data_IF_325753321837
#
_entry.id   IF_325753321837
#
_cell.length_a   1.000
_cell.length_b   1.000
_cell.length_c   1.000
_cell.angle_alpha   90.00
_cell.angle_beta   90.00
_cell.angle_gamma   90.00
#
_symmetry.space_group_name_H-M   'P 1'
#
loop_
_entity.id
_entity.type
_entity.pdbx_description
1 polymer ?
#
# COMPACT_ATOMS: atom_id res chain seq x y z
N UNK A 1 -30.59 -14.32 -16.13
CA UNK A 1 -29.69 -13.97 -16.81
C UNK A 1 -28.88 -13.96 -15.90
N UNK A 2 -27.60 -14.40 -16.95
CA UNK A 2 -26.22 -13.98 -16.55
C UNK A 2 -26.03 -12.83 -15.75
N UNK A 3 -25.67 -12.67 -14.69
CA UNK A 3 -24.38 -11.29 -14.73
C UNK A 3 -24.38 -10.21 -15.00
N UNK A 4 -23.53 -11.10 -16.01
CA UNK A 4 -22.72 -10.31 -17.59
C UNK A 4 -23.39 -10.02 -18.77
N UNK A 5 -24.64 -10.60 -18.64
CA UNK A 5 -25.62 -10.10 -19.89
C UNK A 5 -26.50 -8.79 -18.89
N UNK A 6 -26.53 -8.97 -17.94
CA UNK A 6 -27.33 -7.94 -17.05
C UNK A 6 -26.43 -6.67 -17.23
N UNK A 7 -25.62 -6.57 -17.23
CA UNK A 7 -24.49 -5.24 -17.09
C UNK A 7 -24.35 -5.10 -18.83
N UNK A 8 -24.08 -5.75 -20.00
CA UNK A 8 -24.31 -5.18 -21.41
C UNK A 8 -25.83 -4.72 -21.35
N UNK A 9 -27.08 -5.10 -21.06
CA UNK A 9 -27.96 -4.48 -21.65
C UNK A 9 -28.03 -3.20 -20.99
N UNK A 10 -27.51 -2.57 -19.49
CA UNK A 10 -27.29 -1.56 -19.22
C UNK A 10 -26.66 -0.73 -19.54
N UNK A 11 -24.90 -1.06 -19.80
CA UNK A 11 -24.04 0.07 -20.71
C UNK A 11 -24.77 0.13 -22.18
N UNK A 12 -25.32 -0.26 -22.57
CA UNK A 12 -26.23 -0.19 -24.21
C UNK A 12 -27.10 0.28 -23.93
N UNK A 13 -27.69 0.83 -22.84
CA UNK A 13 -28.95 1.51 -22.47
C UNK A 13 -28.37 2.68 -21.84
N UNK A 14 -27.40 3.33 -21.93
CA UNK A 14 -27.08 4.47 -21.25
C UNK A 14 -26.90 5.08 -22.21
N UNK A 15 -26.89 6.68 -22.40
CA UNK A 15 -26.75 8.07 -23.40
C UNK A 15 -25.10 8.47 -22.85
N UNK A 16 -24.20 8.02 -22.17
CA UNK A 16 -23.17 8.56 -21.25
C UNK A 16 -22.11 7.38 -21.27
N UNK A 17 -21.04 8.11 -20.87
CA UNK A 17 -19.96 7.01 -20.41
C UNK A 17 -19.96 6.46 -19.51
N UNK A 18 -20.35 5.13 -19.07
CA UNK A 18 -20.67 4.11 -18.18
C UNK A 18 -19.79 3.02 -17.97
N UNK A 19 -19.78 2.63 -16.59
CA UNK A 19 -19.00 1.53 -16.04
C UNK A 19 -19.85 0.96 -15.17
N UNK A 20 -20.45 -0.11 -15.42
CA UNK A 20 -21.16 -1.30 -13.76
C UNK A 20 -20.16 -2.22 -13.46
N UNK A 21 -20.50 -2.70 -12.36
CA UNK A 21 -19.56 -3.18 -11.59
C UNK A 21 -20.34 -4.36 -10.48
N UNK A 22 -19.78 -5.15 -10.27
CA UNK A 22 -20.00 -5.98 -9.04
C UNK A 22 -18.61 -6.27 -8.76
N UNK A 23 -18.51 -6.09 -7.09
CA UNK A 23 -17.86 -6.34 -6.28
C UNK A 23 -18.15 -7.16 -5.28
N UNK A 24 -17.34 -8.51 -4.68
CA UNK A 24 -17.19 -9.30 -3.47
C UNK A 24 -16.00 -8.81 -2.57
N UNK A 25 -15.64 -8.64 -1.55
CA UNK A 25 -14.90 -8.54 -0.69
C UNK A 25 -15.15 -9.38 0.58
N UNK A 26 -13.92 -10.04 0.60
CA UNK A 26 -14.19 -11.13 1.70
C UNK A 26 -12.89 -10.53 2.60
N UNK A 27 -12.74 -10.69 4.02
CA UNK A 27 -12.00 -10.78 4.82
C UNK A 27 -11.70 -11.33 5.81
N UNK A 28 -10.62 -12.27 6.33
CA UNK A 28 -10.68 -13.23 7.20
C UNK A 28 -9.45 -12.90 8.32
N UNK A 29 -9.58 -13.05 9.71
CA UNK A 29 -9.04 -13.01 10.35
C UNK A 29 -8.66 -13.74 11.35
N UNK A 30 -7.20 -14.04 11.88
CA UNK A 30 -7.34 -15.14 12.53
C UNK A 30 -6.11 -15.01 13.75
N UNK A 31 -6.14 -14.63 15.09
CA UNK A 31 -5.59 -14.01 15.93
C UNK A 31 -5.03 -15.06 17.19
N UNK A 32 -3.79 -15.73 17.31
CA UNK A 32 -2.91 -16.00 18.57
C UNK A 32 -2.79 -15.11 19.44
N UNK A 33 -2.47 -15.80 21.02
CA UNK A 33 -2.30 -15.29 21.85
C UNK A 33 -1.65 -15.96 23.01
N UNK A 34 -0.37 -16.21 22.70
CA UNK A 34 0.48 -16.87 23.34
C UNK A 34 0.29 -18.64 22.80
N UNK A 35 -0.04 -18.58 22.02
CA UNK A 35 -0.77 -20.04 21.61
C UNK A 35 -2.66 -20.72 21.16
N UNK A 36 -2.45 -19.42 22.28
CA UNK A 36 -4.28 -19.67 22.06
C UNK A 36 -5.44 -18.70 21.04
N UNK A 37 -5.78 -19.45 20.77
CA UNK A 37 -7.00 -18.49 19.56
C UNK A 37 -7.58 -17.56 20.25
N UNK A 38 -7.68 -16.27 20.17
CA UNK A 38 -8.33 -15.29 20.65
C UNK A 38 -9.25 -14.56 19.48
N UNK A 39 -8.99 -14.97 18.40
CA UNK A 39 -10.58 -14.11 17.04
C UNK A 39 -9.72 -15.06 15.96
N UNK A 40 -11.21 -15.51 15.62
CA UNK A 40 -11.30 -16.21 14.67
C UNK A 40 -12.82 -15.63 13.64
N UNK A 41 -12.71 -14.72 12.90
CA UNK A 41 -13.62 -13.38 12.34
C UNK A 41 -13.53 -13.66 11.30
N UNK A 42 -14.34 -13.49 9.82
CA UNK A 42 -15.23 -13.70 8.97
C UNK A 42 -15.49 -12.26 8.59
N UNK A 43 -15.63 -11.66 7.36
CA UNK A 43 -16.64 -10.82 7.55
C UNK A 43 -16.66 -10.95 5.37
N UNK A 44 -17.66 -10.67 4.89
CA UNK A 44 -18.26 -10.62 3.42
C UNK A 44 -18.98 -9.56 3.92
N UNK A 45 -18.74 -8.78 2.20
CA UNK A 45 -19.26 -7.35 1.57
C UNK A 45 -19.64 -7.45 0.24
N UNK A 46 -20.56 -7.99 -0.55
CA UNK A 46 -21.03 -7.50 -1.92
C UNK A 46 -21.92 -6.98 -2.08
N UNK A 47 -21.63 -6.30 -3.30
CA UNK A 47 -22.33 -5.22 -4.43
C UNK A 47 -22.40 -5.28 -5.54
N UNK A 48 -23.09 -4.27 -5.90
CA UNK A 48 -23.07 -3.69 -6.99
C UNK A 48 -23.10 -1.83 -7.17
N UNK A 49 -22.08 -1.64 -8.37
CA UNK A 49 -22.01 -0.30 -8.38
C UNK A 49 -22.61 -0.13 -9.84
N UNK A 50 -22.67 1.46 -10.39
CA UNK A 50 -22.60 2.13 -11.27
C UNK A 50 -21.99 3.78 -11.81
N UNK A 51 -20.90 3.88 -12.57
CA UNK A 51 -20.51 5.17 -12.76
C UNK A 51 -20.73 5.44 -14.09
N UNK A 52 -21.50 6.92 -13.98
CA UNK A 52 -21.24 7.66 -15.12
C UNK A 52 -20.79 8.64 -15.33
N UNK A 53 -19.95 9.26 -16.44
CA UNK A 53 -19.24 10.53 -16.57
C UNK A 53 -19.34 11.26 -17.72
N UNK A 54 -19.36 12.92 -17.61
CA UNK A 54 -19.62 13.86 -18.79
C UNK A 54 -18.66 14.48 -18.29
N UNK A 55 -17.18 14.98 -19.62
CA UNK A 55 -16.62 15.50 -18.99
C UNK A 55 -15.17 14.93 -17.90
N UNK A 56 -15.73 15.92 -17.06
CA UNK A 56 -14.25 15.46 -15.75
C UNK A 56 -15.73 15.27 -14.88
N UNK A 57 -16.53 15.13 -14.99
CA UNK A 57 -17.88 14.92 -14.05
C UNK A 57 -17.87 13.78 -13.71
N UNK A 58 -18.23 13.08 -12.57
CA UNK A 58 -19.07 11.80 -12.47
C UNK A 58 -20.26 11.68 -11.40
N UNK A 59 -20.89 10.62 -11.89
CA UNK A 59 -22.25 10.32 -11.24
C UNK A 59 -21.71 8.86 -10.77
N UNK A 60 -22.31 8.36 -9.33
CA UNK A 60 -22.45 7.40 -9.10
C UNK A 60 -23.41 6.90 -7.91
N UNK A 61 -23.78 5.15 -8.30
CA UNK A 61 -24.50 4.61 -7.56
C UNK A 61 -24.09 3.65 -6.93
N UNK A 62 -24.28 2.89 -5.55
CA UNK A 62 -23.76 1.50 -5.32
C UNK A 62 -25.04 1.01 -4.64
N UNK A 63 -25.51 -0.35 -4.58
CA UNK A 63 -26.19 -0.69 -3.73
C UNK A 63 -25.34 -2.46 -3.53
N UNK A 64 -26.18 -2.95 -2.00
CA UNK A 64 -25.70 -3.84 -1.32
C UNK A 64 -26.25 -5.51 -2.27
N UNK A 65 -25.96 -6.79 -2.41
CA UNK A 65 -25.88 -7.98 -3.54
C UNK A 65 -27.33 -8.12 -2.61
N UNK A 66 -27.55 -8.02 -1.19
CA UNK A 66 -28.97 -8.35 -1.07
C UNK A 66 -29.92 -7.35 -1.32
N UNK A 67 -29.97 -6.74 -1.94
CA UNK A 67 -31.57 -5.32 -2.26
C UNK A 67 -31.10 -5.96 -4.45
N UNK A 68 -32.17 -6.29 -4.34
CA UNK A 68 -32.72 -6.69 -6.42
C UNK A 68 -32.93 -5.65 -6.67
N UNK A 69 -31.83 -4.56 -7.10
CA UNK A 69 -31.14 -3.57 -7.27
C UNK A 69 -31.00 -3.84 -8.85
N UNK A 70 -31.66 -2.90 -10.18
CA UNK A 70 -31.16 -3.91 -11.41
C UNK A 70 -29.84 -3.10 -11.75
N UNK A 71 -28.59 -3.39 -12.50
CA UNK A 71 -27.96 -1.82 -13.17
C UNK A 71 -28.52 -0.81 -13.51
N UNK A 72 -29.61 -0.99 -14.14
CA UNK A 72 -30.48 -0.10 -15.23
C UNK A 72 -30.72 1.27 -13.76
N UNK A 73 -31.33 0.22 -12.53
CA UNK A 73 -31.76 1.70 -12.04
C UNK A 73 -30.72 2.29 -10.75
N UNK A 74 -29.36 1.54 -11.40
CA UNK A 74 -28.04 2.29 -10.58
C UNK A 74 -27.41 3.09 -11.47
N UNK A 75 -27.79 3.11 -12.93
CA UNK A 75 -27.29 3.99 -13.59
C UNK A 75 -28.29 4.81 -13.72
N UNK A 76 -29.57 5.18 -14.08
CA UNK A 76 -30.71 5.85 -13.70
C UNK A 76 -30.02 6.43 -12.24
N UNK A 77 -29.44 6.19 -11.10
CA UNK A 77 -29.31 7.32 -10.19
C UNK A 77 -28.12 7.54 -9.72
N UNK A 78 -26.75 7.04 -10.81
CA UNK A 78 -25.23 7.59 -11.25
C UNK A 78 -25.80 8.99 -12.21
N UNK A 79 -27.10 8.86 -13.29
CA UNK A 79 -27.13 10.00 -14.28
C UNK A 79 -28.00 10.94 -13.31
N UNK A 80 -28.83 10.66 -12.36
CA UNK A 80 -29.33 11.94 -11.54
C UNK A 80 -28.25 12.43 -10.92
N UNK A 81 -27.43 11.85 -9.77
CA UNK A 81 -26.01 12.32 -9.45
C UNK A 81 -25.29 13.29 -10.48
N UNK A 82 -25.00 12.89 -11.73
CA UNK A 82 -24.66 13.69 -13.06
C UNK A 82 -25.30 14.51 -13.00
N UNK A 83 -26.53 14.49 -13.15
CA UNK A 83 -27.18 15.78 -13.45
C UNK A 83 -27.20 17.11 -12.87
N UNK A 84 -27.21 16.66 -11.26
CA UNK A 84 -26.65 17.96 -10.34
C UNK A 84 -25.46 18.22 -10.27
N UNK A 85 -24.65 17.99 -10.63
CA UNK A 85 -23.54 18.88 -11.63
C UNK A 85 -23.08 19.05 -12.62
N UNK A 86 -24.03 18.75 -13.66
CA UNK A 86 -23.44 19.34 -15.21
C UNK A 86 -25.30 19.34 -15.59
N UNK A 87 -25.40 20.38 -16.11
CA UNK A 87 -26.81 20.63 -16.68
C UNK A 87 -26.95 20.12 -18.05
N UNK A 88 -25.90 20.11 -19.08
CA UNK A 88 -26.11 19.09 -20.27
C UNK A 88 -24.87 18.15 -20.23
N UNK A 89 -24.85 17.03 -19.93
CA UNK A 89 -23.89 15.83 -19.82
C UNK A 89 -23.55 15.84 -21.65
N UNK A 90 -22.98 15.49 -21.94
CA UNK A 90 -22.57 15.04 -23.19
C UNK A 90 -22.99 13.82 -23.25
N UNK A 91 -23.16 13.36 -24.18
CA UNK A 91 -23.33 11.91 -24.59
C UNK A 91 -22.29 11.25 -25.30
N UNK A 92 -22.62 9.75 -25.01
CA UNK A 92 -21.45 8.81 -25.36
C UNK A 92 -21.78 8.45 -26.76
N UNK A 93 -20.30 8.79 -27.68
CA UNK A 93 -20.49 8.33 -28.94
C UNK A 93 -19.58 7.01 -29.38
N UNK A 94 -18.76 6.40 -28.18
CA UNK A 94 -17.88 5.28 -28.09
C UNK A 94 -19.06 3.85 -28.59
N UNK A 95 -18.29 3.58 -30.24
CA UNK A 95 -18.94 2.02 -30.73
C UNK A 95 -19.00 0.74 -29.67
N UNK A 96 -20.07 0.27 -28.70
CA UNK A 96 -20.08 -1.09 -27.92
C UNK A 96 -18.69 -2.00 -28.96
N UNK A 97 -17.53 -2.20 -28.70
CA UNK A 97 -17.19 -3.77 -29.09
C UNK A 97 -16.69 -4.54 -27.58
N UNK A 98 -17.03 -5.59 -28.01
CA UNK A 98 -16.88 -6.65 -26.84
C UNK A 98 -15.68 -6.75 -26.49
N UNK A 99 -14.97 -6.97 -25.29
CA UNK A 99 -13.10 -7.25 -25.31
C UNK A 99 -13.66 -7.41 -23.50
N UNK A 100 -13.12 -8.99 -23.60
CA UNK A 100 -12.84 -9.40 -22.13
C UNK A 100 -11.52 -9.63 -21.73
N UNK A 101 -11.11 -9.12 -20.57
CA UNK A 101 -9.88 -9.43 -20.22
C UNK A 101 -9.69 -9.81 -18.39
N UNK A 102 -9.43 -11.47 -18.16
CA UNK A 102 -9.81 -11.97 -17.39
C UNK A 102 -8.27 -12.28 -16.29
N UNK A 103 -8.42 -11.60 -15.11
CA UNK A 103 -7.06 -11.73 -13.96
C UNK A 103 -7.88 -12.35 -12.95
N UNK A 104 -7.68 -13.82 -12.81
CA UNK A 104 -8.40 -14.70 -11.44
C UNK A 104 -7.05 -15.18 -10.65
N UNK A 105 -7.95 -15.47 -9.35
CA UNK A 105 -7.11 -16.28 -8.40
C UNK A 105 -8.03 -17.21 -7.56
N UNK A 106 -7.76 -18.21 -6.89
CA UNK A 106 -8.21 -18.94 -6.01
C UNK A 106 -8.12 -18.03 -4.71
N UNK A 107 -9.53 -18.08 -4.05
CA UNK A 107 -10.00 -17.72 -2.46
C UNK A 107 -10.10 -18.88 -1.74
N UNK A 108 -8.95 -19.04 -1.51
CA UNK A 108 -8.40 -20.22 -0.18
C UNK A 108 -8.17 -19.66 0.92
N UNK A 109 -9.05 -19.59 2.02
CA UNK A 109 -8.88 -19.28 3.30
C UNK A 109 -8.49 -20.19 4.56
N UNK A 110 -8.87 -21.66 4.22
CA UNK A 110 -9.07 -22.41 4.94
C UNK A 110 -7.93 -22.62 6.22
N UNK A 111 -6.97 -22.90 5.39
CA UNK A 111 -5.85 -23.36 6.33
C UNK A 111 -5.47 -22.21 7.13
N UNK A 112 -5.83 -21.12 7.57
CA UNK A 112 -5.41 -19.75 7.60
C UNK A 112 -4.91 -20.48 9.69
N UNK A 113 -5.84 -21.03 10.33
CA UNK A 113 -5.22 -21.19 11.95
C UNK A 113 -4.27 -22.26 11.61
N UNK A 114 -4.16 -23.56 10.94
CA UNK A 114 -3.24 -24.14 11.15
C UNK A 114 -1.65 -23.54 10.94
N UNK A 115 -1.84 -22.59 10.06
CA UNK A 115 -0.53 -21.96 9.44
C UNK A 115 0.03 -20.50 10.42
N UNK A 116 -1.04 -20.33 11.25
CA UNK A 116 -0.73 -19.33 12.20
C UNK A 116 -0.27 -20.24 13.64
N UNK A 117 -1.01 -21.11 13.74
CA UNK A 117 0.11 -22.25 14.82
C UNK A 117 0.79 -22.70 14.08
N UNK A 118 1.46 -22.79 13.18
CA UNK A 118 2.82 -23.48 13.34
C UNK A 118 4.05 -22.43 13.33
N UNK A 119 3.28 -21.24 12.89
CA UNK A 119 4.43 -19.80 12.86
C UNK A 119 4.31 -19.34 14.36
N UNK A 120 3.35 -19.54 15.36
CA UNK A 120 3.53 -19.76 16.54
C UNK A 120 4.54 -20.57 17.56
N UNK A 121 4.23 -21.50 17.46
CA UNK A 121 5.09 -22.59 17.89
C UNK A 121 6.37 -22.54 17.29
N UNK A 122 7.23 -22.02 15.91
CA UNK A 122 7.99 -21.96 15.45
C UNK A 122 8.68 -20.89 16.10
N UNK A 123 7.51 -19.65 16.82
CA UNK A 123 8.79 -18.16 17.51
C UNK A 123 8.73 -18.68 19.05
N UNK A 124 7.96 -19.33 19.31
CA UNK A 124 8.10 -20.04 20.73
C UNK A 124 9.49 -20.61 21.03
N UNK A 125 9.75 -21.41 19.66
CA UNK A 125 10.56 -22.65 20.22
C UNK A 125 11.96 -22.04 20.32
N UNK A 126 11.77 -20.43 19.36
CA UNK A 126 13.46 -19.79 19.08
C UNK A 126 13.33 -18.15 20.19
N UNK A 127 12.10 -18.13 20.69
CA UNK A 127 12.29 -17.06 21.83
C UNK A 127 12.50 -17.94 23.31
N UNK A 128 12.15 -19.36 23.27
CA UNK A 128 12.41 -20.33 24.20
C UNK A 128 11.80 -19.95 25.19
N UNK A 129 10.28 -19.88 24.99
CA UNK A 129 9.06 -19.37 25.59
C UNK A 129 8.99 -18.20 26.97
N UNK A 130 10.69 -17.16 26.12
CA UNK A 130 10.29 -15.99 27.11
C UNK A 130 9.73 -14.69 26.42
N UNK A 131 9.06 -14.77 25.21
CA UNK A 131 8.37 -13.82 24.64
C UNK A 131 6.78 -13.95 25.02
N UNK A 132 5.62 -12.38 25.49
CA UNK A 132 4.71 -12.75 25.23
C UNK A 132 4.51 -13.02 23.39
N UNK A 133 3.25 -13.61 23.08
CA UNK A 133 2.97 -13.28 21.62
C UNK A 133 1.50 -13.38 21.09
N UNK A 134 1.65 -12.08 20.29
CA UNK A 134 0.18 -12.11 19.52
C UNK A 134 0.89 -12.14 18.23
N UNK A 135 -0.17 -13.13 17.52
CA UNK A 135 0.15 -13.03 15.97
C UNK A 135 -1.43 -13.01 15.48
N UNK A 136 -1.18 -12.06 14.57
CA UNK A 136 -2.46 -11.79 13.53
C UNK A 136 -2.14 -12.62 12.33
N UNK A 137 -2.51 -13.51 11.40
CA UNK A 137 -2.66 -13.58 10.09
C UNK A 137 -4.02 -12.97 9.04
N UNK A 138 -4.14 -12.30 8.66
CA UNK A 138 -5.35 -11.79 8.17
C UNK A 138 -4.98 -11.56 6.59
N UNK A 139 -6.23 -12.22 5.67
CA UNK A 139 -6.86 -11.95 4.45
C UNK A 139 -7.58 -11.36 3.95
N UNK A 140 -6.95 -10.53 3.15
CA UNK A 140 -8.08 -9.71 1.96
C UNK A 140 -8.20 -10.03 1.13
N UNK A 141 -9.38 -10.75 -0.02
CA UNK A 141 -9.87 -11.26 -1.11
C UNK A 141 -10.87 -9.75 -1.37
N UNK A 142 -10.63 -9.67 -2.76
CA UNK A 142 -11.68 -8.64 -3.39
C UNK A 142 -11.78 -9.46 -5.24
N UNK A 143 -13.04 -9.75 -5.25
CA UNK A 143 -13.18 -10.20 -6.71
C UNK A 143 -14.37 -9.07 -7.15
N UNK A 144 -13.85 -8.98 -8.44
CA UNK A 144 -14.46 -7.44 -9.55
C UNK A 144 -15.02 -8.60 -10.98
N UNK A 145 -16.40 -8.47 -10.80
CA UNK A 145 -16.46 -8.10 -12.42
C UNK A 145 -17.14 -6.72 -13.14
N UNK A 146 -16.72 -6.18 -14.49
CA UNK A 146 -17.33 -5.03 -14.88
C UNK A 146 -17.43 -4.79 -16.16
N UNK A 147 -17.94 -4.06 -16.93
CA UNK A 147 -18.08 -3.37 -18.10
C UNK A 147 -18.27 -2.32 -18.23
N UNK A 148 -17.62 -1.31 -19.58
CA UNK A 148 -17.80 -0.20 -19.54
C UNK A 148 -18.97 0.02 -21.05
N UNK A 149 -19.54 0.99 -21.06
CA UNK A 149 -20.20 1.47 -22.01
C UNK A 149 -18.99 1.28 -23.71
N UNK A 150 -17.85 1.06 -23.70
CA UNK A 150 -17.17 0.92 -24.86
C UNK A 150 -17.29 -0.64 -25.25
N UNK A 151 -17.60 -1.35 -24.23
CA UNK A 151 -17.95 -2.96 -24.54
C UNK A 151 -16.74 -3.47 -23.95
N UNK A 152 -15.44 -2.95 -23.53
CA UNK A 152 -14.48 -3.57 -21.89
C UNK A 152 -15.02 -3.39 -20.61
N UNK A 153 -14.60 -5.06 -20.67
CA UNK A 153 -14.77 -5.86 -19.60
C UNK A 153 -14.29 -7.02 -19.07
N UNK A 154 -14.11 -7.79 -17.89
CA UNK A 154 -13.22 -8.26 -17.70
C UNK A 154 -13.60 -8.81 -15.93
N UNK A 155 -13.09 -10.10 -15.80
CA UNK A 155 -13.09 -10.34 -13.99
C UNK A 155 -11.21 -9.87 -13.55
N UNK A 156 -11.43 -9.42 -12.36
CA UNK A 156 -10.08 -9.47 -11.84
C UNK A 156 -10.57 -9.12 -9.98
N UNK A 157 -9.18 -10.73 -9.59
CA UNK A 157 -9.30 -10.54 -8.62
C UNK A 157 -8.03 -10.67 -7.41
N UNK A 158 -8.32 -10.58 -6.34
CA UNK A 158 -6.59 -10.26 -5.63
C UNK A 158 -6.89 -11.30 -4.31
N UNK A 159 -6.18 -12.10 -3.45
CA UNK A 159 -6.04 -12.70 -2.56
C UNK A 159 -4.84 -12.44 -2.38
N UNK A 160 -4.50 -11.09 -1.04
CA UNK A 160 -3.19 -11.20 -0.43
C UNK A 160 -3.54 -11.61 1.42
N UNK A 161 -2.58 -11.90 1.71
CA UNK A 161 -2.19 -12.35 3.31
C UNK A 161 -1.60 -11.44 3.90
N UNK A 162 -2.11 -11.35 5.37
CA UNK A 162 -0.53 -10.51 6.20
C UNK A 162 -0.70 -11.46 7.15
N UNK A 163 0.63 -11.48 7.75
CA UNK A 163 1.15 -11.81 8.94
C UNK A 163 1.68 -10.26 9.93
N UNK A 164 0.76 -10.07 11.08
CA UNK A 164 1.24 -9.35 11.84
C UNK A 164 1.73 -10.04 13.09
N UNK A 165 2.52 -9.55 13.88
CA UNK A 165 3.40 -10.10 14.78
C UNK A 165 3.91 -9.07 15.61
N UNK A 166 2.83 -9.03 17.04
CA UNK A 166 3.49 -8.58 18.23
C UNK A 166 4.36 -9.39 19.51
N UNK A 167 5.94 -9.08 19.57
CA UNK A 167 6.37 -9.65 20.82
C UNK A 167 6.45 -8.78 21.67
N UNK A 168 6.01 -9.60 23.08
CA UNK A 168 6.94 -8.57 24.23
C UNK A 168 7.22 -9.39 25.32
N UNK A 169 8.02 -8.33 26.12
CA UNK A 169 8.74 -8.69 27.51
C UNK A 169 8.73 -7.88 28.23
N UNK A 170 9.91 -8.06 29.31
CA UNK A 170 10.17 -6.92 30.15
C UNK A 170 11.94 -6.53 30.28
N UNK A 171 12.03 -5.69 29.87
CA UNK A 171 13.32 -5.26 29.60
C UNK A 171 14.36 -5.21 31.47
N UNK A 172 15.42 -5.02 31.71
CA UNK A 172 16.25 -5.19 32.59
C UNK A 172 16.23 -4.18 33.97
N UNK A 173 15.34 -3.30 33.65
CA UNK A 173 14.67 -2.91 34.47
C UNK A 173 13.21 -3.22 35.03
N UNK A 174 12.83 -3.78 34.31
CA UNK A 174 10.99 -4.22 34.41
C UNK A 174 9.88 -3.74 33.47
N UNK A 175 10.69 -2.65 32.59
CA UNK A 175 9.57 -2.52 31.98
C UNK A 175 9.10 -3.01 30.62
N UNK A 176 7.75 -2.91 30.40
CA UNK A 176 7.57 -3.92 28.95
C UNK A 176 8.18 -2.99 27.44
N UNK A 177 8.71 -3.59 27.15
CA UNK A 177 9.15 -3.78 25.98
C UNK A 177 8.50 -4.66 24.77
N UNK A 178 8.00 -4.59 23.74
CA UNK A 178 7.70 -4.59 22.71
C UNK A 178 8.25 -4.65 21.16
N UNK A 179 8.30 -5.33 20.11
CA UNK A 179 8.36 -5.59 18.90
C UNK A 179 7.04 -6.19 18.01
N UNK A 180 6.41 -4.75 17.13
CA UNK A 180 5.76 -5.21 16.35
C UNK A 180 5.84 -5.17 14.89
N UNK A 181 5.55 -6.19 14.31
CA UNK A 181 6.44 -6.38 12.56
C UNK A 181 5.46 -7.04 11.97
N UNK A 182 4.94 -6.47 10.92
CA UNK A 182 4.36 -6.72 9.38
C UNK A 182 4.69 -7.90 8.37
N UNK A 183 4.54 -8.51 7.77
CA UNK A 183 4.75 -8.80 6.47
C UNK A 183 3.58 -9.00 5.51
N UNK A 184 3.53 -9.60 4.88
CA UNK A 184 2.42 -10.14 3.53
C UNK A 184 2.68 -10.82 2.28
N UNK A 185 1.88 -11.53 1.72
CA UNK A 185 2.18 -11.97 0.32
C UNK A 185 0.64 -12.00 -0.72
N UNK A 186 0.71 -11.95 -1.74
CA UNK A 186 0.07 -12.81 -2.31
C UNK A 186 -0.49 -14.34 -2.39
N UNK A 187 -1.99 -14.57 -2.56
CA UNK A 187 -2.55 -15.76 -2.15
C UNK A 187 -2.75 -16.43 -0.83
N UNK A 188 -2.87 -17.23 -0.72
CA UNK A 188 -3.50 -17.97 0.53
C UNK A 188 -2.85 -17.77 1.67
N UNK A 189 -3.18 -18.20 2.55
CA UNK A 189 -2.20 -18.24 4.01
C UNK A 189 -1.10 -19.51 3.73
N UNK A 190 -1.53 -20.86 2.93
CA UNK A 190 -0.08 -22.06 3.09
C UNK A 190 1.09 -21.41 1.98
N UNK A 191 0.84 -20.28 1.43
CA UNK A 191 2.17 -19.43 0.71
C UNK A 191 3.25 -19.42 1.40
N UNK A 192 2.55 -19.01 2.74
CA UNK A 192 4.17 -18.91 3.88
C UNK A 192 4.86 -19.76 3.91
N UNK A 193 4.66 -21.28 3.66
CA UNK A 193 5.58 -21.97 3.45
C UNK A 193 6.75 -22.13 2.15
N UNK A 194 6.13 -20.64 1.08
CA UNK A 194 7.08 -20.98 -0.05
C UNK A 194 7.90 -20.06 0.28
N UNK A 195 7.93 -19.09 0.98
CA UNK A 195 8.70 -17.77 1.39
C UNK A 195 9.75 -17.48 2.04
N UNK A 196 10.67 -17.53 0.95
CA UNK A 196 12.41 -18.17 1.40
C UNK A 196 12.71 -16.86 2.64
N UNK A 197 12.12 -15.92 2.79
CA UNK A 197 12.18 -14.99 3.91
C UNK A 197 12.23 -15.27 5.19
N UNK A 198 10.40 -15.80 4.87
CA UNK A 198 9.79 -16.18 6.22
C UNK A 198 10.80 -16.30 7.65
N UNK A 199 11.71 -17.41 7.51
CA UNK A 199 11.88 -17.70 8.35
C UNK A 199 13.10 -16.53 9.15
N UNK A 200 13.42 -16.34 8.36
CA UNK A 200 14.60 -15.22 8.88
C UNK A 200 14.26 -14.14 9.38
N UNK A 201 13.11 -13.47 9.07
CA UNK A 201 12.27 -12.24 9.54
C UNK A 201 11.53 -12.69 10.64
N UNK A 202 11.16 -13.89 10.78
CA UNK A 202 10.70 -14.23 12.37
C UNK A 202 11.64 -14.30 13.76
N UNK A 203 13.26 -14.79 12.81
CA UNK A 203 14.41 -14.90 13.71
C UNK A 203 14.30 -13.14 13.97
N UNK A 204 14.56 -12.43 12.74
CA UNK A 204 15.34 -11.10 12.94
C UNK A 204 14.02 -10.44 14.14
N UNK A 205 12.75 -10.58 14.43
CA UNK A 205 11.95 -10.25 14.90
C UNK A 205 12.22 -10.48 16.34
N UNK A 206 12.59 -11.96 16.63
CA UNK A 206 12.82 -12.52 17.69
C UNK A 206 14.51 -11.87 18.58
N UNK A 207 15.16 -11.61 17.80
CA UNK A 207 16.26 -11.27 18.09
C UNK A 207 16.23 -9.72 17.91
N UNK A 208 15.65 -8.79 17.67
CA UNK A 208 15.28 -7.68 17.52
C UNK A 208 14.25 -7.23 19.59
N UNK A 209 13.42 -8.12 19.92
CA UNK A 209 12.88 -8.00 20.69
C UNK A 209 14.01 -8.41 22.37
N UNK A 210 15.13 -9.27 22.29
CA UNK A 210 16.22 -9.57 22.58
C UNK A 210 17.00 -8.80 22.82
N UNK A 211 17.29 -7.54 21.32
CA UNK A 211 18.11 -6.68 21.78
C UNK A 211 17.67 -5.39 22.16
N UNK A 212 16.44 -5.79 22.24
CA UNK A 212 15.62 -4.31 23.10
C UNK A 212 16.01 -4.09 24.67
N UNK A 213 16.54 -5.71 24.77
CA UNK A 213 16.17 -5.64 26.76
C UNK A 213 17.51 -4.96 27.29
N UNK A 214 18.66 -4.80 26.39
CA UNK A 214 19.66 -3.95 27.18
C UNK A 214 19.75 -2.56 26.12
N UNK A 215 18.78 -1.95 25.53
CA UNK A 215 18.77 -0.60 24.45
C UNK A 215 19.76 0.49 25.31
N UNK A 216 20.00 1.25 24.82
CA UNK A 216 20.43 2.95 24.81
C UNK A 216 19.40 4.01 24.59
N UNK A 217 19.76 5.20 25.45
CA UNK A 217 18.64 6.06 25.52
C UNK A 217 19.12 6.71 24.12
N UNK A 218 18.40 7.12 23.11
CA UNK A 218 18.17 7.86 22.06
C UNK A 218 19.08 9.16 22.36
N UNK A 219 19.63 9.53 21.42
CA UNK A 219 20.33 10.78 21.28
C UNK A 219 19.76 12.00 20.57
N UNK A 220 18.53 13.01 21.14
CA UNK A 220 18.44 13.86 19.96
C UNK A 220 18.49 14.52 19.17
N UNK A 221 18.16 14.65 18.10
CA UNK A 221 18.65 16.20 17.11
C UNK A 221 18.32 15.65 15.57
N UNK A 222 19.24 16.41 14.84
CA UNK A 222 19.21 15.84 13.30
C UNK A 222 20.33 15.09 13.38
N UNK A 223 20.28 13.81 13.01
CA UNK A 223 21.34 12.91 12.67
C UNK A 223 21.78 12.45 11.21
N UNK A 224 22.71 11.61 10.99
CA UNK A 224 22.93 10.65 10.10
C UNK A 224 22.55 9.67 10.35
N UNK A 225 21.27 8.89 9.26
CA UNK A 225 20.29 8.25 9.23
C UNK A 225 20.87 6.79 8.19
N UNK A 226 20.44 5.40 8.95
CA UNK A 226 20.53 4.77 8.01
C UNK A 226 18.71 4.29 7.97
N UNK A 227 17.95 4.60 6.92
CA UNK A 227 16.73 3.96 6.54
C UNK A 227 17.07 2.38 5.82
N UNK A 228 16.12 0.92 6.55
CA UNK A 228 15.84 0.34 5.80
C UNK A 228 15.51 0.31 4.24
N UNK A 229 15.43 -1.16 3.79
CA UNK A 229 14.58 -1.03 2.83
C UNK A 229 13.05 -0.95 3.05
N UNK A 230 12.37 -1.21 4.41
CA UNK A 230 11.57 -1.55 4.82
C UNK A 230 10.87 0.03 5.29
N UNK A 231 11.80 0.88 6.03
CA UNK A 231 11.45 2.24 6.28
C UNK A 231 11.65 3.27 5.32
N UNK A 232 12.35 3.04 4.09
CA UNK A 232 12.42 3.48 2.91
C UNK A 232 11.06 3.70 1.95
N UNK A 233 10.82 2.32 1.66
CA UNK A 233 9.99 1.35 1.83
C UNK A 233 8.38 2.58 2.51
N UNK A 234 7.93 2.91 3.55
CA UNK A 234 7.01 3.87 3.81
C UNK A 234 7.38 4.91 3.99
N UNK A 235 8.47 5.34 3.63
CA UNK A 235 8.85 6.81 3.79
C UNK A 235 8.41 7.38 2.18
N UNK A 236 8.78 6.73 1.32
CA UNK A 236 8.32 6.89 -0.16
C UNK A 236 7.05 7.09 -0.27
N UNK A 237 5.93 5.58 0.09
CA UNK A 237 4.72 5.56 0.27
C UNK A 237 4.25 6.90 1.02
N UNK A 238 4.33 7.12 2.37
CA UNK A 238 3.66 8.26 3.13
C UNK A 238 4.20 9.73 2.89
N UNK A 239 5.39 9.67 2.32
CA UNK A 239 5.92 11.31 2.14
C UNK A 239 5.60 11.82 0.33
N UNK A 240 6.17 10.72 -0.63
CA UNK A 240 5.94 11.00 -1.87
C UNK A 240 4.80 10.80 -2.64
N UNK A 241 4.42 9.29 -2.35
CA UNK A 241 3.17 8.58 -2.75
C UNK A 241 2.38 9.52 -2.67
N UNK A 242 1.92 9.95 -1.58
CA UNK A 242 0.37 10.61 -0.98
C UNK A 242 0.68 11.97 -1.66
N UNK A 243 1.65 13.13 -1.55
CA UNK A 243 1.94 14.01 -1.92
C UNK A 243 1.95 13.69 -3.91
N UNK A 244 1.82 12.91 -4.24
CA UNK A 244 1.63 13.05 -5.86
C UNK A 244 0.30 12.40 -6.68
N UNK A 245 -0.37 11.68 -5.54
CA UNK A 245 -2.02 11.73 -5.78
C UNK A 245 -2.48 13.61 -6.11
N UNK A 246 -3.29 13.31 -7.59
CA UNK A 246 -3.62 14.33 -7.67
C UNK A 246 -4.63 14.84 -7.47
N UNK A 247 -5.86 13.84 -6.80
CA UNK A 247 -6.67 14.92 -5.99
C UNK A 247 -6.37 15.83 -4.42
N UNK A 248 -4.62 15.04 -4.20
CA UNK A 248 -4.09 15.57 -3.02
C UNK A 248 -3.25 17.32 -3.84
N UNK A 249 -3.28 16.98 -4.90
CA UNK A 249 -2.05 18.07 -5.51
C UNK A 249 -3.64 19.12 -5.77
N UNK A 250 -4.79 18.80 -6.57
CA UNK A 250 -6.18 19.16 -6.30
C UNK A 250 -6.63 20.12 -5.09
N UNK A 251 -6.29 19.45 -4.13
CA UNK A 251 -6.86 19.98 -2.53
C UNK A 251 -5.44 20.72 -2.07
N UNK A 252 -4.15 21.00 -2.59
CA UNK A 252 -3.51 21.91 -2.22
C UNK A 252 -2.16 21.13 -2.22
N UNK A 253 -1.83 20.11 -2.29
CA UNK A 253 -0.67 19.50 -1.87
C UNK A 253 0.87 19.96 -2.28
N UNK A 254 1.76 20.67 -2.01
CA UNK A 254 3.26 21.08 -2.46
C UNK A 254 3.75 20.52 -3.79
N UNK A 255 3.40 19.30 -3.61
CA UNK A 255 3.61 18.81 -5.19
C UNK A 255 3.39 19.21 -6.15
N UNK A 256 2.30 20.00 -6.30
CA UNK A 256 1.52 20.54 -7.38
C UNK A 256 2.83 21.86 -7.97
N UNK A 257 3.75 22.04 -6.96
CA UNK A 257 4.50 23.49 -7.28
C UNK A 257 5.99 23.33 -7.37
N UNK A 258 5.59 21.32 -7.62
CA UNK A 258 7.20 20.72 -8.01
C UNK A 258 6.95 19.89 -8.86
N UNK A 259 5.90 19.89 -9.26
CA UNK A 259 6.04 19.66 -10.82
C UNK A 259 6.78 20.00 -11.84
N UNK A 260 7.97 18.97 -12.35
CA UNK A 260 8.94 19.16 -13.75
C UNK A 260 10.46 20.06 -12.83
N UNK A 261 10.18 19.71 -11.59
CA UNK A 261 11.01 20.12 -10.77
C UNK A 261 12.27 19.85 -10.54
N UNK A 262 13.20 19.63 -10.78
CA UNK A 262 14.32 18.84 -9.21
C UNK A 262 14.33 19.06 -7.81
N UNK A 263 14.24 17.32 -7.05
CA UNK A 263 13.66 18.06 -5.81
C UNK A 263 14.88 17.07 -5.40
N UNK A 264 15.88 16.37 -5.49
CA UNK A 264 16.97 15.72 -5.13
C UNK A 264 18.25 15.06 -6.25
N UNK A 265 18.61 14.13 -5.70
CA UNK A 265 19.79 13.89 -6.54
C UNK A 265 19.56 12.76 -7.65
N UNK A 266 20.10 12.84 -8.84
CA UNK A 266 19.81 12.19 -9.98
C UNK A 266 19.93 11.05 -9.60
N UNK A 267 20.40 10.06 -9.15
CA UNK A 267 20.48 8.91 -8.83
C UNK A 267 19.18 8.25 -8.56
N UNK A 268 18.52 9.02 -7.74
CA UNK A 268 16.65 8.62 -7.25
C UNK A 268 15.87 9.09 -7.96
N UNK A 269 15.12 7.38 -8.35
CA UNK A 269 13.84 7.19 -8.95
C UNK A 269 12.81 6.50 -8.42
N UNK A 270 11.57 7.11 -8.57
CA UNK A 270 10.61 6.62 -7.89
C UNK A 270 9.43 6.54 -8.85
N UNK A 271 8.73 4.93 -8.83
CA UNK A 271 7.69 4.61 -9.45
C UNK A 271 6.28 4.39 -9.09
N UNK A 272 5.17 4.66 -8.95
CA UNK A 272 4.06 3.42 -8.50
C UNK A 272 3.53 2.82 -10.24
N UNK A 273 4.17 1.58 -9.61
CA UNK A 273 3.63 0.31 -10.97
C UNK A 273 2.33 -0.44 -10.66
N UNK A 274 2.36 -0.37 -11.64
CA UNK A 274 0.68 -1.06 -11.97
C UNK A 274 0.85 -2.43 -11.52
N UNK A 275 1.60 -3.18 -12.23
CA UNK A 275 1.21 -4.76 -11.97
C UNK A 275 2.51 -5.88 -11.94
N UNK A 276 3.65 -5.07 -12.61
CA UNK A 276 4.98 -6.17 -13.12
C UNK A 276 5.72 -4.83 -12.38
N UNK A 277 7.19 -5.75 -12.20
CA UNK A 277 8.32 -5.22 -11.50
C UNK A 277 9.80 -6.01 -12.31
N UNK A 278 10.63 -6.12 -13.07
CA UNK A 278 11.29 -6.36 -13.42
C UNK A 278 10.66 -8.27 -14.11
N UNK A 279 9.48 -8.29 -14.85
CA UNK A 279 9.13 -8.93 -15.45
C UNK A 279 8.51 -10.33 -14.11
N UNK A 280 8.00 -9.58 -13.06
CA UNK A 280 7.57 -10.51 -12.29
C UNK A 280 6.29 -9.71 -11.50
N UNK A 281 5.03 -10.46 -11.66
CA UNK A 281 3.78 -9.88 -11.03
C UNK A 281 3.87 -9.50 -9.53
N UNK A 282 3.78 -8.48 -9.17
CA UNK A 282 3.63 -7.41 -7.82
C UNK A 282 2.84 -8.33 -6.81
N UNK A 283 2.78 -8.12 -6.01
CA UNK A 283 1.88 -8.66 -4.33
C UNK A 283 0.34 -7.54 -4.78
N UNK A 284 0.28 -6.81 -5.45
CA UNK A 284 -1.17 -6.03 -5.60
C UNK A 284 -1.09 -5.15 -7.01
N UNK A 285 -1.00 -6.38 -8.27
CA UNK A 285 -1.20 -6.31 -9.38
C UNK A 285 -2.39 -5.73 -9.64
N UNK A 286 -2.52 -4.37 -10.24
CA UNK A 286 -3.48 -3.60 -10.97
C UNK A 286 -3.68 -3.16 -12.48
N UNK A 287 -4.37 -4.15 -13.41
CA UNK A 287 -4.77 -3.92 -14.38
C UNK A 287 -5.71 -3.17 -15.11
N UNK A 288 -6.94 -2.77 -14.54
CA UNK A 288 -7.44 -1.76 -14.74
C UNK A 288 -8.30 -1.85 -13.53
N UNK A 289 -8.11 -0.11 -13.19
CA UNK A 289 -8.61 0.46 -12.10
C UNK A 289 -10.01 0.80 -11.89
N UNK A 290 -11.39 1.02 -11.01
CA UNK A 290 -12.14 1.05 -10.33
C UNK A 290 -12.93 1.73 -11.28
N UNK A 291 -12.56 2.47 -12.57
CA UNK A 291 -12.88 3.49 -13.62
C UNK A 291 -13.07 2.51 -14.79
N UNK A 292 -12.26 1.52 -14.39
CA UNK A 292 -12.09 1.08 -16.00
C UNK A 292 -11.05 1.55 -16.92
N UNK A 293 -10.13 2.39 -16.47
CA UNK A 293 -8.90 2.75 -17.45
C UNK A 293 -7.98 1.38 -16.76
N UNK A 294 -7.31 1.55 -18.12
CA UNK A 294 -6.14 0.81 -18.31
C UNK A 294 -4.85 1.02 -17.01
N UNK A 295 -4.31 0.23 -16.39
CA UNK A 295 -3.09 0.70 -15.43
C UNK A 295 -1.86 0.74 -16.08
N UNK A 296 -1.08 1.87 -15.98
CA UNK A 296 0.05 2.11 -16.31
C UNK A 296 0.97 2.68 -15.08
N UNK A 297 2.29 2.29 -15.10
CA UNK A 297 3.52 2.50 -14.89
C UNK A 297 3.59 4.22 -14.49
N UNK A 298 3.93 4.69 -13.56
CA UNK A 298 3.87 6.43 -13.00
C UNK A 298 4.76 6.76 -12.57
N UNK A 299 6.02 7.02 -13.55
CA UNK A 299 7.48 7.73 -13.16
C UNK A 299 7.44 9.06 -11.94
N UNK A 300 6.81 8.61 -10.95
CA UNK A 300 6.97 9.79 -10.08
C UNK A 300 8.21 10.53 -9.95
N UNK A 301 9.05 10.01 -9.18
CA UNK A 301 10.65 10.99 -9.63
C UNK A 301 11.27 10.22 -10.54
N UNK A 302 11.99 11.19 -11.72
CA UNK A 302 12.75 10.76 -12.70
C UNK A 302 14.12 11.46 -12.65
N UNK A 303 15.57 10.77 -12.48
CA UNK A 303 16.62 11.44 -12.17
C UNK A 303 16.34 12.49 -11.26
N UNK A 304 15.71 12.27 -9.79
CA UNK A 304 15.82 13.57 -9.22
C UNK A 304 14.63 14.60 -9.44
N UNK A 305 13.75 14.61 -10.68
CA UNK A 305 12.94 15.23 -11.08
C UNK A 305 11.26 14.74 -10.43
N UNK A 306 10.51 15.76 -9.99
CA UNK A 306 9.43 15.32 -10.00
C UNK A 306 8.64 15.65 -11.34
N UNK A 307 8.62 14.18 -11.90
CA UNK A 307 7.81 14.27 -13.18
C UNK A 307 6.44 13.86 -13.65
N UNK A 308 6.07 12.76 -12.71
CA UNK A 308 4.64 12.66 -13.40
C UNK A 308 3.76 11.92 -11.82
N UNK A 309 2.61 12.26 -11.91
CA UNK A 309 1.33 11.99 -11.23
C UNK A 309 0.02 11.11 -11.27
N UNK A 310 -0.27 10.56 -9.95
CA UNK A 310 -0.83 9.32 -9.92
C UNK A 310 -2.76 10.10 -10.32
N UNK A 311 -3.60 9.84 -11.22
CA UNK A 311 -4.50 10.50 -11.84
C UNK A 311 -5.42 8.92 -11.87
N UNK A 312 -6.48 9.67 -11.68
CA UNK A 312 -8.15 9.34 -11.87
C UNK A 312 -8.78 9.57 -13.18
N UNK A 313 -9.75 9.49 -14.02
CA UNK A 313 -10.22 10.38 -14.77
C UNK A 313 -10.34 11.47 -14.96
N UNK A 314 -11.10 12.27 -13.55
CA UNK A 314 -11.80 13.10 -13.56
C UNK A 314 -10.03 14.05 -12.95
N UNK A 315 -9.43 13.74 -12.40
CA UNK A 315 -8.18 14.39 -12.24
C UNK A 315 -7.03 14.53 -13.26
N UNK A 316 -7.00 13.56 -14.21
CA UNK A 316 -6.45 13.24 -15.44
C UNK A 316 -6.92 14.53 -16.21
N UNK A 317 -8.52 14.85 -16.41
CA UNK A 317 -9.01 15.73 -17.53
C UNK A 317 -8.82 16.95 -16.60
N UNK A 318 -8.65 17.20 -15.22
CA UNK A 318 -7.99 18.79 -14.73
C UNK A 318 -6.78 18.89 -14.87
N UNK A 319 -5.80 17.75 -15.36
CA UNK A 319 -4.46 18.09 -15.24
C UNK A 319 -4.11 18.28 -17.12
N UNK A 320 -4.70 17.89 -17.94
CA UNK A 320 -4.67 17.65 -19.00
C UNK A 320 -3.92 16.15 -19.43
N UNK A 321 -3.80 15.24 -19.04
CA UNK A 321 -3.29 14.11 -18.95
C UNK A 321 -4.19 12.65 -19.02
N UNK A 322 -3.18 12.03 -19.81
CA UNK A 322 -4.40 10.55 -19.91
C UNK A 322 -4.66 9.96 -18.55
N UNK A 323 -5.65 8.65 -18.05
CA UNK A 323 -5.59 8.36 -16.70
C UNK A 323 -4.70 7.52 -16.59
N UNK A 324 -4.16 7.38 -15.37
CA UNK A 324 -3.26 6.45 -14.69
C UNK A 324 -3.05 4.91 -14.11
N UNK A 325 -5.29 4.76 -14.05
CA UNK A 325 -4.93 3.82 -13.43
C UNK A 325 -5.18 3.46 -12.04
N UNK A 326 -5.13 4.60 -11.76
CA UNK A 326 -5.08 4.58 -9.76
C UNK A 326 -6.31 5.23 -8.96
N UNK A 327 -7.36 5.19 -10.06
CA UNK A 327 -8.70 5.43 -9.65
C UNK A 327 -9.11 3.33 -8.87
N UNK A 328 -9.28 3.81 -7.35
CA UNK A 328 -9.22 2.59 -6.63
C UNK A 328 -10.33 3.10 -5.54
N UNK A 329 -11.16 1.79 -5.28
CA UNK A 329 -12.53 1.97 -4.20
C UNK A 329 -11.99 0.53 -3.54
N UNK A 330 -12.41 0.70 -1.93
CA UNK A 330 -12.16 -0.50 -1.08
C UNK A 330 -13.09 -1.30 -1.18
N UNK A 331 -14.50 -1.21 -1.50
CA UNK A 331 -15.76 -1.85 -1.58
C UNK A 331 -16.34 -1.01 -2.97
N UNK A 332 -17.97 -2.02 -2.95
CA UNK A 332 -18.78 -1.45 -4.04
C UNK A 332 -19.56 -0.06 -3.89
N UNK A 333 -19.94 0.39 -2.34
CA UNK A 333 -20.36 1.50 -2.18
C UNK A 333 -19.33 2.28 -2.33
N UNK A 334 -18.14 2.59 -2.39
CA UNK A 334 -17.29 3.57 -2.48
C UNK A 334 -17.14 4.36 -3.69
N UNK A 335 -16.77 5.96 -3.79
CA UNK A 335 -16.17 6.20 -4.49
C UNK A 335 -15.25 5.72 -5.24
N UNK A 336 -14.65 5.06 -6.31
CA UNK A 336 -13.26 5.53 -6.34
C UNK A 336 -11.87 6.67 -6.14
N UNK A 337 -11.25 6.88 -5.31
CA UNK A 337 -9.88 7.74 -5.27
C UNK A 337 -8.96 7.38 -5.63
N UNK A 338 -8.41 8.59 -5.91
CA UNK A 338 -6.68 8.27 -6.59
C UNK A 338 -5.88 7.83 -5.30
N UNK A 339 -5.31 6.44 -5.80
CA UNK A 339 -4.64 5.91 -4.48
C UNK A 339 -3.61 5.06 -5.52
N UNK A 340 -2.49 5.06 -4.38
CA UNK A 340 -1.24 4.36 -4.65
C UNK A 340 -1.24 2.42 -4.71
N UNK A 341 -0.40 1.88 -5.66
CA UNK A 341 -0.52 0.55 -5.68
C UNK A 341 0.81 0.07 -5.08
N UNK A 342 2.10 -0.21 -5.93
CA UNK A 342 2.81 -0.31 -5.92
C UNK A 342 4.33 0.15 -6.20
N UNK A 343 4.49 1.49 -4.87
CA UNK A 343 5.02 2.71 -5.28
C UNK A 343 6.49 2.31 -4.68
N UNK A 344 7.53 2.48 -5.22
CA UNK A 344 9.14 2.33 -5.13
C UNK A 344 9.86 2.72 -5.59
N UNK A 345 11.02 3.40 -4.41
CA UNK A 345 12.53 3.72 -4.79
C UNK A 345 13.17 2.94 -5.21
N UNK A 346 13.57 3.56 -6.57
CA UNK A 346 14.58 2.20 -7.55
C UNK A 346 15.69 1.92 -6.82
N UNK A 347 16.89 0.96 -7.07
CA UNK A 347 17.74 0.58 -5.82
C UNK A 347 18.91 1.67 -6.92
N UNK A 348 19.98 1.73 -5.98
CA UNK A 348 21.59 1.84 -6.48
C UNK A 348 22.50 1.05 -6.43
N UNK A 349 23.49 1.54 -6.44
CA UNK A 349 24.34 0.08 -6.80
C UNK A 349 25.51 0.21 -5.02
N UNK A 350 25.46 1.00 -4.20
CA UNK A 350 25.90 0.39 -3.13
C UNK A 350 26.01 -1.12 -2.07
N UNK A 351 26.42 -1.22 -1.51
CA UNK A 351 26.81 -2.31 -0.43
C UNK A 351 26.72 -1.76 0.80
N UNK A 352 25.36 -2.61 1.48
CA UNK A 352 25.22 -1.88 2.65
C UNK A 352 25.61 -1.63 3.71
N UNK A 353 26.83 -2.96 3.88
CA UNK A 353 27.61 -2.65 4.35
C UNK A 353 28.81 -1.73 4.58
N UNK A 354 28.68 -1.10 3.11
CA UNK A 354 29.68 0.14 2.99
C UNK A 354 29.25 1.36 3.31
N UNK A 355 27.78 1.51 3.11
CA UNK A 355 26.82 2.17 3.81
C UNK A 355 27.33 2.62 5.08
N UNK A 356 26.94 1.46 5.93
CA UNK A 356 27.59 1.71 7.13
C UNK A 356 28.62 1.99 7.73
N UNK A 357 29.69 1.10 7.10
CA UNK A 357 31.31 1.94 7.65
C UNK A 357 31.33 3.31 6.84
N UNK A 358 30.40 3.76 6.49
CA UNK A 358 30.84 5.17 6.15
C UNK A 358 29.71 6.09 7.35
N UNK A 359 29.26 5.61 8.34
CA UNK A 359 29.08 6.42 9.16
C UNK A 359 30.12 6.76 10.60
N UNK A 360 30.07 7.33 10.88
CA UNK A 360 30.96 7.95 11.93
C UNK A 360 29.71 7.79 13.45
N UNK A 361 29.00 8.43 13.10
CA UNK A 361 28.15 8.29 14.64
C UNK A 361 26.52 9.10 14.00
N UNK A 362 25.69 7.36 13.95
CA UNK A 362 24.18 7.50 14.06
C UNK A 362 23.19 6.58 14.04
N UNK A 363 22.37 6.31 13.29
CA UNK A 363 21.04 5.37 13.23
C UNK A 363 20.88 4.72 12.55
N UNK A 364 21.15 3.51 12.95
CA UNK A 364 20.03 2.34 11.58
C UNK A 364 18.38 2.21 12.04
N UNK A 365 17.93 2.67 10.94
CA UNK A 365 16.41 2.38 11.46
C UNK A 365 15.56 1.28 10.65
N UNK A 366 15.36 -0.16 11.23
CA UNK A 366 15.58 -1.31 10.85
C UNK A 366 14.01 -1.44 10.19
N UNK A 367 12.76 -0.97 10.95
CA UNK A 367 11.48 -1.44 10.79
C UNK A 367 10.51 -0.34 11.43
N UNK A 368 9.28 -0.42 11.10
CA UNK A 368 8.21 0.26 11.94
C UNK A 368 7.16 0.02 11.34
N UNK A 369 5.79 0.18 11.28
CA UNK A 369 4.59 -0.20 10.64
C UNK A 369 3.64 0.37 10.81
N UNK A 370 4.08 1.70 10.90
CA UNK A 370 3.11 2.84 10.86
C UNK A 370 3.79 4.28 10.56
N UNK A 371 3.15 5.33 10.16
CA UNK A 371 3.61 6.52 9.62
C UNK A 371 2.73 7.45 9.42
N UNK A 372 3.15 8.84 9.22
CA UNK A 372 1.42 9.74 8.85
C UNK A 372 2.42 10.82 8.13
N UNK A 373 1.43 12.19 7.16
CA UNK A 373 2.24 12.76 6.62
C UNK A 373 0.79 13.51 6.31
N UNK A 374 1.45 14.76 6.03
CA UNK A 374 0.49 16.11 5.48
C UNK A 374 0.79 16.34 4.19
N UNK A 375 -0.09 17.17 3.77
CA UNK A 375 0.14 17.90 1.59
C UNK A 375 1.50 18.81 1.84
N UNK A 376 1.84 19.09 2.75
CA UNK A 376 3.48 20.00 2.67
C UNK A 376 4.51 19.01 2.65
N UNK A 377 4.30 17.26 3.11
CA UNK A 377 5.38 16.52 3.04
C UNK A 377 5.97 16.25 4.25
N UNK A 378 4.97 17.18 5.27
CA UNK A 378 5.90 16.56 6.72
C UNK A 378 5.46 15.41 7.18
N UNK A 379 6.52 14.69 7.73
CA UNK A 379 5.37 12.93 8.36
C UNK A 379 6.37 13.05 9.73
N UNK A 380 5.37 12.16 10.49
CA UNK A 380 6.10 11.23 11.95
C UNK A 380 5.83 9.99 11.76
N UNK A 381 7.02 9.33 11.92
CA UNK A 381 6.98 7.75 12.15
C UNK A 381 7.65 7.39 13.59
N UNK A 382 6.74 5.78 14.10
CA UNK A 382 7.16 5.44 15.21
C UNK A 382 8.08 4.22 14.74
N UNK A 383 9.69 3.86 15.00
CA UNK A 383 9.87 2.58 14.25
C UNK A 383 10.13 1.97 15.37
N UNK A 384 9.86 0.53 15.22
CA UNK A 384 9.30 -0.76 16.12
C UNK A 384 11.08 -1.42 16.09
N UNK A 385 12.11 -0.57 15.48
CA UNK A 385 13.63 -1.24 15.98
C UNK A 385 14.64 -0.31 15.52
N UNK A 386 15.80 0.31 16.02
CA UNK A 386 16.63 1.38 15.83
C UNK A 386 18.11 0.33 16.49
N UNK A 387 18.70 0.70 15.90
CA UNK A 387 20.39 0.62 16.27
C UNK A 387 20.93 1.63 16.41
N UNK A 388 21.68 2.19 17.31
CA UNK A 388 23.31 3.17 17.09
C UNK A 388 24.07 2.34 16.25
N UNK A 389 24.82 3.69 15.50
CA UNK A 389 25.68 3.14 14.42
C UNK A 389 26.94 3.85 14.85
N UNK A 390 28.18 3.32 15.75
CA UNK A 390 29.34 4.45 16.16
C UNK A 390 30.55 3.50 15.15
N UNK A 391 31.58 4.43 14.45
CA UNK A 391 32.51 4.12 13.95
C UNK A 391 32.31 2.96 12.83
N UNK A 392 31.27 3.30 12.18
CA UNK A 392 31.16 2.30 11.04
C UNK A 392 30.33 1.19 11.38
N UNK A 393 30.16 0.91 12.87
CA UNK A 393 29.64 -0.70 13.28
C UNK A 393 28.25 -0.37 13.81
N UNK A 394 27.46 -1.58 13.53
CA UNK A 394 26.04 -1.31 14.58
C UNK A 394 26.04 -1.44 15.55
N UNK A 395 25.71 -0.60 16.48
CA UNK A 395 25.37 -1.54 17.96
C UNK A 395 24.63 -1.70 18.51
N UNK A 396 24.59 -1.10 19.68
CA UNK A 396 23.21 -1.54 20.86
C UNK A 396 21.93 -1.09 19.74
N UNK A 397 20.69 -1.92 20.33
CA UNK A 397 19.47 -1.33 20.22
C UNK A 397 18.97 0.11 20.66
N UNK A 398 18.34 0.86 20.60
CA UNK A 398 17.63 1.99 21.19
C UNK A 398 16.36 2.36 21.49
N UNK A 399 16.39 3.02 22.98
CA UNK A 399 14.67 3.21 23.55
C UNK A 399 13.89 3.71 22.17
N UNK A 400 12.84 3.57 22.28
CA UNK A 400 11.49 3.93 21.79
C UNK A 400 11.86 5.35 21.26
N UNK A 401 11.77 5.37 19.89
CA UNK A 401 11.78 7.05 19.42
C UNK A 401 10.88 7.20 18.27
N UNK A 402 11.06 8.46 18.10
CA UNK A 402 10.14 9.01 16.86
C UNK A 402 10.93 9.56 16.07
N UNK A 403 10.49 9.50 14.51
CA UNK A 403 11.51 10.06 13.20
C UNK A 403 10.67 11.07 13.09
N UNK A 404 11.50 12.30 12.42
CA UNK A 404 10.21 13.34 11.81
C UNK A 404 11.15 14.34 10.90
N UNK A 405 10.35 14.32 9.53
CA UNK A 405 10.48 15.56 9.25
C UNK A 405 10.01 15.94 8.30
N UNK A 406 10.89 16.76 6.59
CA UNK A 406 9.84 16.92 5.73
C UNK A 406 10.39 15.81 4.45
N UNK A 407 9.74 15.42 3.58
CA UNK A 407 10.13 14.57 2.48
C UNK A 407 11.06 14.66 1.76
N UNK A 408 11.00 16.07 1.17
CA UNK A 408 11.65 16.82 -0.16
C UNK A 408 12.92 17.01 0.56
N UNK A 409 13.04 17.75 2.02
CA UNK A 409 14.69 17.55 2.52
C UNK A 409 15.10 16.77 2.92
N UNK A 410 14.58 15.50 2.97
CA UNK A 410 14.91 13.98 3.54
C UNK A 410 15.56 13.51 2.03
N UNK A 411 14.76 13.50 1.12
CA UNK A 411 14.95 13.30 -0.53
C UNK A 411 16.40 13.87 -0.70
N UNK A 412 16.67 15.24 -0.69
CA UNK A 412 17.88 16.23 -0.84
C UNK A 412 19.08 15.68 0.14
N UNK A 413 18.66 15.10 1.06
CA UNK A 413 19.77 15.00 2.15
C UNK A 413 20.48 13.32 1.74
N UNK A 414 19.53 12.57 0.90
CA UNK A 414 20.26 10.77 0.74
C UNK A 414 21.39 11.08 -0.41
N UNK A 415 22.71 11.08 1.01
CA UNK A 415 23.79 10.61 0.40
C UNK A 415 24.41 9.43 -0.30
N UNK A 416 23.18 8.39 0.08
CA UNK A 416 24.02 6.75 -0.49
C UNK A 416 22.65 6.00 -0.82
N UNK A 417 22.31 5.33 -1.89
CA UNK A 417 21.27 4.29 -1.69
C UNK A 417 22.40 2.76 -1.92
N UNK A 418 21.25 2.20 -1.26
CA UNK A 418 22.07 0.85 -1.84
C UNK A 418 21.46 -0.21 -3.00
N UNK A 419 22.31 -1.39 -3.00
CA UNK A 419 21.88 -1.96 -4.32
C UNK A 419 20.92 -3.36 -3.58
N UNK A 420 20.52 -3.90 -2.53
CA UNK A 420 19.84 -4.11 -2.10
C UNK A 420 18.28 -3.61 -2.08
N UNK A 421 17.13 -4.67 -2.40
CA UNK A 421 16.03 -4.16 -2.55
C UNK A 421 15.16 -5.33 -1.91
N UNK A 422 13.73 -4.57 -1.57
CA UNK A 422 12.90 -5.49 -1.23
C UNK A 422 11.33 -4.83 -1.12
N UNK A 423 10.44 -5.77 -1.37
CA UNK A 423 8.81 -5.44 -1.28
C UNK A 423 8.22 -5.49 0.19
N UNK A 424 7.37 -4.97 0.73
CA UNK A 424 6.41 -4.86 1.66
C UNK A 424 5.53 -4.69 1.09
N UNK A 425 4.64 -5.29 1.50
CA UNK A 425 2.81 -5.03 1.82
C UNK A 425 2.45 -4.01 3.12
N UNK A 426 1.06 -3.38 2.52
CA UNK A 426 0.18 -2.38 3.61
C UNK A 426 -0.89 -2.14 3.50
N UNK A 427 -1.51 -1.54 4.43
CA UNK A 427 -2.92 -1.42 4.08
C UNK A 427 -2.79 0.75 4.21
N UNK A 428 -3.15 1.00 3.26
CA UNK A 428 -2.96 2.48 3.12
C UNK A 428 -4.64 2.67 3.06
N UNK A 429 -4.81 4.26 4.64
CA UNK A 429 -6.10 4.02 5.01
C UNK A 429 -6.70 5.79 4.76
N UNK A 430 -6.30 5.92 3.40
CA UNK A 430 -7.01 7.46 3.22
C UNK A 430 -8.22 7.46 2.99
N UNK A 431 -9.39 7.80 3.94
CA UNK A 431 -10.57 7.76 3.66
C UNK A 431 -11.19 6.64 3.51
N UNK A 432 -10.37 5.89 3.30
CA UNK A 432 -10.52 4.06 2.50
C UNK A 432 -9.42 3.46 2.77
N UNK A 433 -9.70 2.12 3.23
CA UNK A 433 -8.77 1.49 3.52
C UNK A 433 -8.53 0.69 1.93
N UNK A 434 -6.94 0.84 1.36
CA UNK A 434 -7.11 -0.41 -0.11
C UNK A 434 -5.67 -1.39 0.42
N UNK A 435 -5.84 -2.43 -0.09
CA UNK A 435 -4.15 -3.29 -0.05
C UNK A 435 -3.45 -2.31 -0.61
N UNK A 436 -1.56 -2.18 -0.52
CA UNK A 436 -0.57 -1.61 -1.50
C UNK A 436 0.44 -2.26 -0.97
N UNK A 437 1.44 -1.94 -2.14
CA UNK A 437 3.13 -2.45 -1.64
C UNK A 437 3.76 -1.31 -1.85
N UNK A 438 4.67 -1.82 -1.11
CA UNK A 438 6.22 -0.02 -1.32
C UNK A 438 6.71 -0.80 -1.28
N UNK A 439 7.79 -0.66 -2.22
CA UNK A 439 9.13 -1.12 -2.15
C UNK A 439 10.49 -0.34 -2.54
N UNK A 440 11.74 -0.24 -1.70
CA UNK A 440 12.66 0.31 -2.00
C UNK A 440 14.09 -0.32 -1.72
N UNK A 441 15.17 0.44 -1.31
CA UNK A 441 16.64 0.17 -0.93
C UNK A 441 16.70 0.90 0.40
N UNK A 442 17.90 0.45 1.11
CA UNK A 442 18.06 0.91 1.73
C UNK A 442 18.67 2.41 1.85
N UNK A 443 18.58 3.27 2.46
CA UNK A 443 19.19 5.08 2.25
C UNK A 443 19.89 5.50 3.26
N UNK A 444 20.62 6.24 2.81
CA UNK A 444 21.72 6.93 3.59
C UNK A 444 20.66 8.43 3.82
N UNK A 445 20.92 8.77 5.12
CA UNK A 445 19.91 10.37 4.87
C UNK A 445 20.17 10.90 5.66
N UNK A 446 19.46 12.11 6.32
CA UNK A 446 19.67 12.94 7.38
C UNK A 446 17.80 13.18 7.64
N UNK A 447 17.73 12.97 9.14
CA UNK A 447 16.70 13.21 9.65
C UNK A 447 16.82 13.64 11.14
N UNK A 448 15.52 13.94 11.54
CA UNK A 448 15.09 14.62 13.17
C UNK A 448 14.98 12.89 13.55
N UNK A 449 15.68 12.94 14.88
CA UNK A 449 15.62 11.58 15.77
C UNK A 449 15.20 12.52 17.05
N UNK A 450 14.29 11.52 17.93
CA UNK A 450 13.82 12.41 19.47
C UNK A 450 13.18 11.00 20.02
N UNK A 451 13.28 11.11 21.57
CA UNK A 451 12.38 10.61 22.61
C UNK A 451 11.15 9.98 22.05
N UNK A 452 10.06 9.09 22.16
CA UNK A 452 8.71 8.68 21.85
C UNK A 452 7.62 9.53 22.72
#
# INVERSE_FOLDING_TARGET
>A
MNNYENMKSAVRSSRHRTIVKKQEDYRRYVTLKNGRKVLDHDSEEAGKNAGVSSGIYKGFAGAPAYLDISYNELLKRAEENLSALVSEPEENNESFCEERVDHTCENDTTEMESVVKKIDEYIDKIAKGEAERELSLISFYTGKEWLKSSGKGGEEDSLVTFLMITLGAKDKDGNSIDVERLTGWRGPAVNAYKIKNLKPFLRQTVQMLSDKKDSVPVVPGNKDIILSCRMTGLLVHEAIGHTAEADNIYSGSVAGKLLGKKICGEDINITDFANHYNGKELVVPIYYDDEGNEARDVEIVKAGVFNDIMTDSYTAGRFGRTPSGNARAACYHDQPLVRMRNTAMLPGTKEIDRIVESVEDGYFIVDGVSGQSDLSGTFIMVPSAVYEIKNGKIGKAVEPCRITGNCFDVLKSVSDISNRFDWYVGICAKEQEVVVSSGAPDIRCRLNIGKA
#
